data_IF_013610095427
#
_entry.id   IF_013610095427
#
_cell.length_a   1.000
_cell.length_b   1.000
_cell.length_c   1.000
_cell.angle_alpha   90.00
_cell.angle_beta   90.00
_cell.angle_gamma   90.00
#
_symmetry.space_group_name_H-M   'P 1'
#
loop_
_entity.id
_entity.type
_entity.pdbx_description
1 polymer ?
#
# COMPACT_ATOMS: atom_id res chain seq x y z
N UNK A 1 -17.84 25.99 13.25
CA UNK A 1 -17.40 26.34 12.33
C UNK A 1 -15.76 25.95 12.12
N UNK A 2 -15.51 24.59 12.87
CA UNK A 2 -14.11 24.68 13.16
C UNK A 2 -13.79 23.52 12.48
N UNK A 3 -14.77 22.02 12.32
CA UNK A 3 -14.50 20.38 11.83
C UNK A 3 -14.57 20.83 10.16
N UNK A 4 -14.99 21.83 9.59
CA UNK A 4 -14.76 22.14 8.16
C UNK A 4 -13.25 22.32 8.36
N UNK A 5 -12.78 23.56 8.67
CA UNK A 5 -11.60 23.69 8.53
C UNK A 5 -10.29 22.67 8.50
N UNK A 6 -10.45 21.33 9.63
CA UNK A 6 -9.42 20.36 9.58
C UNK A 6 -9.86 19.65 8.87
N UNK A 7 -10.87 19.27 8.11
CA UNK A 7 -10.83 18.40 6.90
C UNK A 7 -10.62 18.84 5.67
N UNK A 8 -10.52 20.14 5.37
CA UNK A 8 -9.84 20.69 4.04
C UNK A 8 -8.31 20.39 4.21
N UNK A 9 -7.60 20.86 5.87
CA UNK A 9 -6.31 20.74 6.01
C UNK A 9 -6.23 19.44 6.04
N UNK A 10 -6.36 18.01 6.21
CA UNK A 10 -6.89 16.90 6.20
C UNK A 10 -6.46 16.44 4.63
N UNK A 11 -7.17 16.51 4.23
CA UNK A 11 -7.65 16.73 2.46
C UNK A 11 -6.12 17.07 1.58
N UNK A 12 -5.98 18.31 2.32
CA UNK A 12 -4.69 19.55 1.40
C UNK A 12 -3.25 17.96 1.52
N UNK A 13 -3.20 17.90 2.76
CA UNK A 13 -2.25 16.66 3.56
C UNK A 13 -1.99 15.50 2.58
N UNK A 14 -3.32 15.32 2.30
CA UNK A 14 -3.59 13.23 1.71
C UNK A 14 -3.22 13.81 0.05
N UNK A 15 -3.49 14.98 -0.35
CA UNK A 15 -3.15 15.40 -1.89
C UNK A 15 -2.03 15.27 -2.07
N UNK A 16 -1.10 16.23 -1.12
CA UNK A 16 0.06 16.49 -1.43
C UNK A 16 1.30 15.27 -1.43
N UNK A 17 0.41 14.30 0.03
CA UNK A 17 1.37 13.10 0.02
C UNK A 17 1.21 11.73 -1.10
N UNK A 18 -0.08 11.99 -2.16
CA UNK A 18 -0.30 11.46 -2.89
C UNK A 18 0.52 11.88 -4.42
N UNK A 19 0.86 12.85 -4.66
CA UNK A 19 1.51 13.22 -5.66
C UNK A 19 2.79 13.51 -5.72
N UNK A 20 3.37 12.33 -4.36
CA UNK A 20 5.01 12.42 -4.23
C UNK A 20 5.39 10.80 -5.04
N UNK A 21 4.41 10.19 -5.33
CA UNK A 21 5.09 8.78 -5.52
C UNK A 21 5.02 8.29 -7.00
N UNK A 22 5.21 9.24 -8.20
CA UNK A 22 5.49 8.74 -9.47
C UNK A 22 6.20 10.43 -9.80
N UNK A 23 7.20 9.82 -10.74
CA UNK A 23 8.58 10.30 -11.55
C UNK A 23 9.90 10.80 -11.09
N UNK A 24 10.47 10.17 -10.96
CA UNK A 24 12.58 9.93 -11.21
C UNK A 24 12.16 11.62 -11.18
N UNK A 25 12.70 12.27 -10.56
CA UNK A 25 13.55 13.97 -10.69
C UNK A 25 13.01 14.39 -9.18
N UNK A 26 13.91 14.26 -7.85
CA UNK A 26 13.89 14.73 -6.56
C UNK A 26 14.89 16.47 -7.04
N UNK A 27 13.65 17.20 -7.22
CA UNK A 27 13.91 18.81 -7.00
C UNK A 27 13.43 19.08 -5.70
N UNK A 28 14.08 18.52 -4.56
CA UNK A 28 14.16 18.64 -3.47
C UNK A 28 15.00 20.28 -3.33
N UNK A 29 13.67 21.45 -3.12
CA UNK A 29 14.31 22.28 -2.06
C UNK A 29 15.93 21.81 -1.48
N UNK A 30 16.73 23.08 -1.97
CA UNK A 30 18.06 22.76 -1.73
C UNK A 30 18.34 23.03 -0.16
N UNK A 31 17.15 23.53 0.81
CA UNK A 31 17.10 23.56 2.27
C UNK A 31 16.92 21.94 2.70
N UNK A 32 16.07 20.72 1.95
CA UNK A 32 16.03 19.86 2.24
C UNK A 32 17.21 18.53 1.50
N UNK A 33 17.95 19.02 0.55
CA UNK A 33 18.69 18.70 -0.19
C UNK A 33 20.10 18.39 1.00
N UNK A 34 19.78 18.05 2.12
CA UNK A 34 20.62 17.75 3.37
C UNK A 34 21.47 16.21 3.70
N UNK A 35 22.46 16.10 3.92
CA UNK A 35 22.55 14.56 4.09
C UNK A 35 21.82 13.67 5.02
N UNK A 36 21.17 12.34 5.02
CA UNK A 36 20.19 11.74 5.68
C UNK A 36 20.81 11.25 6.88
N UNK A 37 21.57 12.17 7.54
CA UNK A 37 22.46 11.86 8.76
C UNK A 37 21.93 13.58 9.88
N UNK A 38 21.58 14.56 8.54
CA UNK A 38 20.98 16.01 9.41
C UNK A 38 19.90 16.49 8.35
N UNK A 39 18.74 15.72 8.25
CA UNK A 39 17.66 16.17 7.92
C UNK A 39 17.09 17.43 8.50
N UNK A 40 16.58 18.16 7.31
CA UNK A 40 16.27 19.61 7.67
C UNK A 40 14.57 19.25 8.43
N UNK A 41 13.79 18.39 8.22
CA UNK A 41 12.85 18.07 8.85
C UNK A 41 12.88 16.84 8.98
N UNK A 42 12.19 16.54 10.40
CA UNK A 42 12.15 15.03 10.82
C UNK A 42 10.89 14.79 10.98
N UNK A 43 10.24 13.60 10.17
CA UNK A 43 8.47 13.00 10.39
C UNK A 43 9.24 11.96 11.50
N UNK A 44 8.00 11.37 12.45
CA UNK A 44 8.37 9.97 13.15
C UNK A 44 6.71 9.84 13.24
N UNK A 45 6.17 8.46 12.92
CA UNK A 45 5.29 7.54 13.08
C UNK A 45 5.20 7.14 14.70
N UNK A 46 4.18 7.40 15.13
CA UNK A 46 4.08 7.36 16.90
C UNK A 46 3.52 5.68 16.46
N UNK A 47 3.46 4.61 17.55
CA UNK A 47 2.91 3.23 17.38
C UNK A 47 1.04 3.47 17.54
N UNK A 48 0.72 4.96 18.17
CA UNK A 48 -0.53 5.43 18.11
C UNK A 48 -1.24 5.60 16.73
N UNK A 49 -0.41 6.18 15.56
CA UNK A 49 -0.43 6.71 13.93
C UNK A 49 -0.66 4.99 13.66
N UNK A 50 0.28 4.41 13.91
CA UNK A 50 0.48 2.72 12.93
C UNK A 50 -0.70 2.24 13.13
N UNK A 51 -1.44 2.44 14.47
CA UNK A 51 -2.50 1.56 14.72
C UNK A 51 -3.64 2.13 14.17
N UNK A 52 -3.59 3.84 13.76
CA UNK A 52 -4.80 4.03 12.81
C UNK A 52 -4.09 3.61 11.18
N UNK A 53 -3.24 3.61 11.26
CA UNK A 53 -2.66 3.16 9.81
C UNK A 53 -3.03 1.70 9.09
N UNK A 54 -3.18 1.20 10.71
CA UNK A 54 -3.51 -0.18 10.37
C UNK A 54 -5.15 -0.59 9.72
N UNK A 55 -5.95 0.54 10.24
CA UNK A 55 -7.32 0.37 10.25
C UNK A 55 -7.95 1.08 8.71
N UNK A 56 -7.01 1.68 8.08
CA UNK A 56 -7.03 2.59 6.78
C UNK A 56 -6.28 1.79 5.40
N UNK A 57 -5.21 1.12 6.09
CA UNK A 57 -5.15 0.41 5.21
C UNK A 57 -5.50 -1.30 4.87
N UNK A 58 -6.00 -1.45 6.20
CA UNK A 58 -7.60 -2.57 5.57
C UNK A 58 -8.36 -2.46 5.02
N UNK A 59 -8.80 -0.81 5.11
CA UNK A 59 -10.02 -0.41 3.97
C UNK A 59 -9.37 -0.71 2.57
N UNK A 60 -8.35 0.18 2.53
CA UNK A 60 -7.73 0.19 1.30
C UNK A 60 -7.49 -1.09 0.93
N UNK A 61 -6.97 -2.07 1.06
CA UNK A 61 -6.72 -3.12 0.23
C UNK A 61 -7.67 -3.95 -0.26
N UNK A 62 -8.83 -3.45 1.11
CA UNK A 62 -10.36 -4.66 0.74
C UNK A 62 -10.84 -3.92 -0.69
N UNK A 63 -10.86 -2.85 -0.98
CA UNK A 63 -11.62 -2.14 -2.09
C UNK A 63 -9.97 -2.29 -3.36
N UNK A 64 -8.88 -2.30 -3.38
CA UNK A 64 -8.01 -2.38 -4.45
C UNK A 64 -7.50 -4.20 -4.54
N UNK A 65 -7.84 -5.04 -3.50
CA UNK A 65 -7.20 -6.35 -4.15
C UNK A 65 -7.94 -7.24 -4.83
N UNK A 66 -9.86 -6.71 -5.05
CA UNK A 66 -10.19 -7.42 -6.02
C UNK A 66 -10.18 -6.64 -7.14
N UNK A 67 -9.51 -5.58 -7.59
CA UNK A 67 -9.20 -4.99 -8.33
C UNK A 67 -7.87 -5.31 -9.07
N UNK A 68 -7.17 -6.16 -8.45
CA UNK A 68 -5.95 -6.52 -8.74
C UNK A 68 -5.94 -7.90 -10.11
N UNK A 69 -5.27 -7.34 -11.09
CA UNK A 69 -4.92 -7.74 -12.41
C UNK A 69 -4.13 -9.08 -12.32
N UNK A 70 -4.93 -10.32 -12.17
CA UNK A 70 -3.56 -11.38 -11.76
C UNK A 70 -3.48 -11.98 -14.17
N UNK A 71 -2.07 -12.25 -13.64
CA UNK A 71 -1.57 -12.39 -15.36
C UNK A 71 -1.99 -13.98 -15.93
N UNK A 72 -2.67 -13.63 -17.05
CA UNK A 72 -2.38 -15.02 -17.76
C UNK A 72 -0.96 -16.22 -17.33
N UNK A 73 -1.31 -17.48 -17.44
CA UNK A 73 -0.38 -18.45 -17.27
C UNK A 73 -0.43 -19.51 -18.55
N UNK A 74 0.52 -19.46 -19.43
CA UNK A 74 0.56 -20.22 -20.10
C UNK A 74 1.88 -21.69 -19.34
N UNK A 75 1.05 -23.38 -19.86
CA UNK A 75 1.91 -24.14 -18.86
C UNK A 75 2.06 -25.27 -20.18
N UNK A 76 3.35 -25.37 -20.77
CA UNK A 76 3.29 -26.45 -21.48
C UNK A 76 3.49 -27.88 -20.93
N UNK A 77 3.01 -28.92 -21.19
CA UNK A 77 2.58 -30.47 -20.38
C UNK A 77 4.36 -30.95 -21.09
N UNK A 78 4.57 -31.94 -20.45
CA UNK A 78 5.80 -32.46 -21.11
C UNK A 78 5.24 -33.60 -22.10
N UNK A 79 6.14 -34.47 -22.75
CA UNK A 79 5.77 -35.26 -24.13
C UNK A 79 5.26 -34.61 -25.22
N UNK A 80 4.99 -33.49 -25.13
CA UNK A 80 4.07 -33.05 -26.33
C UNK A 80 3.01 -33.40 -26.60
N UNK A 81 2.26 -33.03 -25.43
CA UNK A 81 0.62 -33.70 -24.67
C UNK A 81 0.20 -32.52 -25.07
N UNK A 82 0.53 -31.72 -25.18
CA UNK A 82 0.01 -30.26 -25.59
C UNK A 82 0.40 -28.78 -24.61
N UNK A 83 -0.72 -27.01 -24.85
CA UNK A 83 -0.45 -26.20 -24.22
C UNK A 83 -1.86 -26.25 -23.16
N UNK A 84 -1.30 -25.52 -21.92
CA UNK A 84 -2.94 -25.18 -21.45
C UNK A 84 -2.66 -24.01 -21.33
N UNK A 85 -3.50 -22.89 -21.65
CA UNK A 85 -3.75 -21.37 -21.31
C UNK A 85 -4.65 -21.34 -20.47
N UNK A 86 -4.39 -20.51 -19.18
CA UNK A 86 -5.74 -19.91 -18.65
C UNK A 86 -5.23 -18.07 -18.48
N UNK A 87 -6.02 -17.99 -18.92
CA UNK A 87 -6.84 -16.45 -19.44
C UNK A 87 -7.94 -15.74 -18.40
N UNK A 88 -7.59 -14.34 -18.57
CA UNK A 88 -8.72 -13.36 -17.62
C UNK A 88 -8.84 -14.24 -16.49
N UNK A 89 -7.76 -14.72 -15.49
CA UNK A 89 -7.85 -14.98 -14.58
C UNK A 89 -8.17 -13.57 -13.41
N UNK A 90 -9.52 -13.51 -12.75
CA UNK A 90 -10.33 -12.61 -12.34
C UNK A 90 -10.58 -13.06 -10.72
N UNK A 91 -10.91 -12.45 -10.06
CA UNK A 91 -11.04 -12.20 -8.69
C UNK A 91 -12.56 -12.60 -8.49
N UNK A 92 -13.31 -13.86 -8.53
CA UNK A 92 -15.02 -13.46 -8.12
C UNK A 92 -15.37 -13.07 -6.91
N UNK A 93 -14.62 -13.37 -5.84
CA UNK A 93 -15.00 -13.13 -4.43
C UNK A 93 -13.42 -12.92 -3.93
N UNK A 94 -14.24 -12.24 -2.46
CA UNK A 94 -12.85 -11.87 -1.97
C UNK A 94 -13.73 -11.53 -0.55
N UNK A 95 -12.87 -12.35 0.74
CA UNK A 95 -13.15 -12.02 1.82
C UNK A 95 -12.21 -11.29 2.63
N UNK A 96 -12.49 -10.29 3.34
CA UNK A 96 -11.79 -9.50 4.39
C UNK A 96 -10.93 -10.06 5.07
N UNK A 97 -9.74 -10.03 5.51
CA UNK A 97 -8.93 -10.59 6.97
C UNK A 97 -9.36 -10.15 7.89
N UNK A 98 -9.99 -11.21 8.98
CA UNK A 98 -10.41 -11.03 10.08
C UNK A 98 -9.95 -10.18 10.87
N UNK A 99 -7.73 -10.97 11.03
CA UNK A 99 -7.13 -9.97 12.16
C UNK A 99 -6.02 -8.86 11.15
N UNK A 100 -5.67 -8.10 11.16
CA UNK A 100 -4.65 -7.70 10.68
C UNK A 100 -3.64 -6.50 11.26
N UNK A 101 -2.63 -6.42 11.63
CA UNK A 101 -1.97 -5.95 12.46
C UNK A 101 -0.80 -5.93 11.83
N UNK A 102 -0.50 -3.98 11.94
CA UNK A 102 0.65 -3.55 11.12
C UNK A 102 1.66 -3.00 12.57
N UNK A 103 2.85 -3.53 11.95
CA UNK A 103 4.38 -3.40 13.22
C UNK A 103 5.43 -2.91 12.30
N UNK A 104 6.30 -2.18 13.08
CA UNK A 104 6.93 -1.41 12.84
C UNK A 104 8.35 -1.88 13.90
N UNK A 105 9.35 -2.64 12.72
CA UNK A 105 10.12 -3.30 13.20
C UNK A 105 11.75 -2.68 12.68
N UNK A 106 12.72 -2.73 13.85
CA UNK A 106 13.77 -2.05 13.58
C UNK A 106 14.69 -3.01 12.27
N UNK A 107 15.79 -2.47 11.99
CA UNK A 107 15.70 -0.99 11.12
C UNK A 107 14.71 -0.83 9.94
N UNK A 108 14.14 0.38 10.19
CA UNK A 108 12.94 0.10 8.69
C UNK A 108 12.33 -0.53 7.93
N UNK A 109 11.61 -1.23 8.81
CA UNK A 109 10.54 -2.20 8.02
C UNK A 109 9.44 -2.17 8.68
N UNK A 110 8.53 -2.20 7.94
CA UNK A 110 7.24 -2.32 8.13
C UNK A 110 6.49 -3.40 7.87
N UNK A 111 6.35 -4.33 9.07
CA UNK A 111 5.57 -5.69 8.69
C UNK A 111 3.56 -5.83 8.80
N UNK A 112 2.96 -6.00 8.06
CA UNK A 112 1.77 -6.50 7.73
C UNK A 112 1.14 -7.47 7.62
N UNK A 113 0.84 -8.14 9.11
CA UNK A 113 0.39 -9.54 8.81
C UNK A 113 -0.78 -9.38 8.98
N UNK A 114 -2.15 -10.09 7.88
CA UNK A 114 -3.22 -10.23 7.64
C UNK A 114 -3.10 -11.97 7.69
N UNK A 115 -4.40 -12.58 8.74
CA UNK A 115 -5.01 -13.69 8.54
C UNK A 115 -6.58 -13.81 8.65
N UNK A 116 -6.73 -15.29 7.86
CA UNK A 116 -8.11 -15.26 7.74
C UNK A 116 -9.16 -14.89 6.38
N UNK A 117 -8.04 -14.35 5.42
CA UNK A 117 -8.26 -13.85 4.19
C UNK A 117 -8.82 -15.19 3.06
N UNK A 118 -9.66 -15.08 2.33
CA UNK A 118 -10.22 -16.21 1.15
C UNK A 118 -10.50 -14.89 0.38
N UNK A 119 -10.02 -15.98 -0.65
CA UNK A 119 -9.69 -15.18 -2.09
C UNK A 119 -10.55 -16.37 -3.32
N UNK A 120 -11.16 -16.21 -3.53
CA UNK A 120 -11.79 -17.05 -4.56
C UNK A 120 -12.50 -16.17 -6.08
#
# INVERSE_FOLDING_TARGET
MTSCFIKSILLLLFINFSNSIDSDFHVFHPLLAAPRTLPGVRVRILPRGLAYLNNIAANLLADQLPRLVIPDVEHILPSNQGIIYISRIHLSRFRRAEHHQLNSTAPNKISWTMQNMDIG
#
